data_IF_024656932364
#
_entry.id   IF_024656932364
#
_cell.length_a   1.000
_cell.length_b   1.000
_cell.length_c   1.000
_cell.angle_alpha   90.00
_cell.angle_beta   90.00
_cell.angle_gamma   90.00
#
_symmetry.space_group_name_H-M   'P 1'
#
loop_
_entity.id
_entity.type
_entity.pdbx_description
1 polymer ?
#
# COMPACT_ATOMS: atom_id res chain seq x y z
N UNK A 1 -1.18 68.38 -33.91
CA UNK A 1 -1.30 67.27 -33.47
C UNK A 1 -1.84 66.80 -32.26
N UNK A 2 -3.63 66.52 -32.36
CA UNK A 2 -4.18 66.24 -31.26
C UNK A 2 -3.74 64.91 -30.47
N UNK A 3 -4.00 64.94 -29.30
CA UNK A 3 -3.60 63.75 -28.72
C UNK A 3 -5.06 63.13 -28.36
N UNK A 4 -5.50 62.10 -28.93
CA UNK A 4 -6.91 61.59 -28.87
C UNK A 4 -6.63 61.12 -27.46
N UNK A 5 -7.32 60.88 -26.44
CA UNK A 5 -7.37 60.75 -24.95
C UNK A 5 -9.09 59.78 -25.19
N UNK A 6 -8.74 58.70 -25.76
CA UNK A 6 -9.90 57.30 -25.63
C UNK A 6 -10.36 57.77 -24.31
N UNK A 7 -11.21 58.02 -23.43
CA UNK A 7 -12.00 57.69 -22.57
C UNK A 7 -12.32 56.18 -22.30
N UNK A 8 -11.59 55.00 -21.80
CA UNK A 8 -12.32 54.11 -21.57
C UNK A 8 -13.06 54.33 -20.36
N UNK A 9 -14.08 54.60 -20.20
CA UNK A 9 -14.88 54.73 -19.34
C UNK A 9 -15.89 53.73 -19.50
N UNK A 10 -16.87 53.16 -18.87
CA UNK A 10 -18.22 52.48 -19.17
C UNK A 10 -17.59 51.40 -20.19
N UNK A 11 -16.91 50.26 -19.93
CA UNK A 11 -17.38 48.97 -19.33
C UNK A 11 -18.17 48.32 -18.59
N UNK A 12 -18.97 48.06 -18.26
CA UNK A 12 -19.28 47.68 -16.98
C UNK A 12 -18.59 46.27 -17.00
N UNK A 13 -18.20 46.21 -15.65
CA UNK A 13 -17.63 45.50 -14.78
C UNK A 13 -18.84 43.92 -14.49
N UNK A 14 -17.80 43.14 -15.66
CA UNK A 14 -19.31 42.06 -14.96
C UNK A 14 -19.47 41.67 -13.48
N UNK A 15 -20.30 41.61 -13.38
CA UNK A 15 -21.25 41.59 -11.94
C UNK A 15 -20.41 40.33 -11.04
N UNK A 16 -19.78 40.94 -9.94
CA UNK A 16 -18.89 40.08 -8.93
C UNK A 16 -19.74 39.26 -8.74
N UNK A 17 -19.47 37.69 -8.57
CA UNK A 17 -20.39 37.16 -8.15
C UNK A 17 -20.37 36.62 -7.06
N UNK A 18 -21.64 36.20 -6.64
CA UNK A 18 -22.13 36.27 -5.65
C UNK A 18 -21.98 35.73 -4.45
N UNK A 19 -21.24 36.24 -3.25
CA UNK A 19 -20.53 35.70 -2.15
C UNK A 19 -21.04 34.23 -2.13
N UNK A 20 -22.13 33.63 -2.42
CA UNK A 20 -22.69 31.58 -2.26
C UNK A 20 -22.07 31.72 -3.25
N UNK A 21 -22.07 31.64 -4.47
CA UNK A 21 -21.50 31.27 -5.73
C UNK A 21 -20.12 31.30 -5.89
N UNK A 22 -19.34 32.18 -5.08
CA UNK A 22 -17.80 32.64 -4.55
C UNK A 22 -17.54 31.14 -4.06
N UNK A 23 -18.07 31.17 -2.88
CA UNK A 23 -18.40 29.55 -1.85
C UNK A 23 -18.32 28.44 -2.51
N UNK A 24 -19.31 28.14 -3.00
CA UNK A 24 -19.57 26.89 -3.66
C UNK A 24 -18.37 26.45 -4.77
N UNK A 25 -17.77 27.79 -5.72
CA UNK A 25 -16.22 27.21 -6.62
C UNK A 25 -15.12 26.81 -5.86
N UNK A 26 -15.03 27.47 -4.43
CA UNK A 26 -13.77 27.47 -3.19
C UNK A 26 -14.02 25.87 -2.97
N UNK A 27 -15.31 25.88 -2.74
CA UNK A 27 -15.57 24.08 -2.34
C UNK A 27 -15.32 23.57 -3.13
N UNK A 28 -15.59 23.36 -4.49
CA UNK A 28 -15.30 22.61 -5.70
C UNK A 28 -14.25 22.38 -5.94
N UNK A 29 -13.17 23.37 -6.05
CA UNK A 29 -11.61 23.84 -6.03
C UNK A 29 -11.09 22.79 -5.36
N UNK A 30 -11.50 22.62 -3.95
CA UNK A 30 -10.40 22.25 -3.17
C UNK A 30 -10.68 21.11 -3.43
N UNK A 31 -12.33 20.23 -3.17
CA UNK A 31 -12.73 18.70 -3.10
C UNK A 31 -11.83 18.22 -4.57
N UNK A 32 -11.89 19.02 -5.62
CA UNK A 32 -10.75 18.93 -7.23
C UNK A 32 -9.58 18.39 -6.62
N UNK A 33 -9.15 19.44 -5.65
CA UNK A 33 -7.59 19.13 -5.60
C UNK A 33 -7.18 17.85 -4.99
N UNK A 34 -8.10 17.83 -3.57
CA UNK A 34 -8.05 16.72 -3.21
C UNK A 34 -8.51 15.33 -3.55
N UNK A 35 -9.66 14.94 -4.00
CA UNK A 35 -10.14 14.16 -4.96
C UNK A 35 -8.77 13.72 -5.79
N UNK A 36 -8.78 14.88 -6.62
CA UNK A 36 -8.00 14.30 -8.12
C UNK A 36 -6.29 13.99 -7.21
N UNK A 37 -5.65 14.58 -6.68
CA UNK A 37 -4.55 13.76 -6.06
C UNK A 37 -4.55 12.60 -5.76
N UNK A 38 -6.07 12.66 -4.99
CA UNK A 38 -6.37 10.49 -4.68
C UNK A 38 -6.17 10.03 -5.76
N UNK A 39 -6.68 10.69 -6.93
CA UNK A 39 -7.03 9.62 -8.13
C UNK A 39 -5.86 9.38 -9.07
N UNK A 40 -4.96 10.39 -9.22
CA UNK A 40 -3.29 10.68 -9.83
C UNK A 40 -2.55 9.91 -9.16
N UNK A 41 -2.46 9.31 -7.80
CA UNK A 41 -1.91 8.70 -6.94
C UNK A 41 -2.36 7.10 -6.95
N UNK A 42 -3.31 6.74 -7.35
CA UNK A 42 -3.77 5.40 -7.15
C UNK A 42 -2.80 4.53 -8.01
N UNK A 43 -2.69 4.69 -9.57
CA UNK A 43 -1.88 4.16 -10.62
C UNK A 43 -0.34 3.88 -9.87
N UNK A 44 -0.09 5.21 -8.98
CA UNK A 44 1.54 5.37 -8.39
C UNK A 44 1.85 4.30 -7.32
N UNK A 45 0.71 3.77 -6.44
CA UNK A 45 0.55 3.22 -5.38
C UNK A 45 0.42 1.60 -5.61
N UNK A 46 -0.53 1.30 -6.97
CA UNK A 46 -0.60 0.15 -7.33
C UNK A 46 0.85 -0.36 -8.22
N UNK A 47 1.27 0.16 -9.01
CA UNK A 47 2.73 -0.23 -9.56
C UNK A 47 4.28 0.37 -9.25
N UNK A 48 4.30 1.61 -8.56
CA UNK A 48 5.11 2.40 -7.85
C UNK A 48 5.90 2.13 -6.62
N UNK A 49 6.88 2.33 -6.62
CA UNK A 49 7.58 1.96 -5.50
C UNK A 49 7.42 3.41 -4.56
N UNK A 50 7.62 3.30 -2.91
CA UNK A 50 7.38 4.89 -2.07
C UNK A 50 8.04 5.24 -2.98
N UNK A 51 9.64 4.99 -2.93
CA UNK A 51 10.03 6.27 -3.55
C UNK A 51 10.20 6.67 -4.86
N UNK A 52 9.66 6.17 -6.06
CA UNK A 52 8.91 6.82 -7.14
C UNK A 52 7.60 7.71 -6.76
N UNK A 53 6.58 7.80 -5.62
CA UNK A 53 5.58 7.79 -4.87
C UNK A 53 6.32 9.58 -4.44
N UNK A 54 7.36 9.44 -3.75
CA UNK A 54 7.83 10.66 -3.12
C UNK A 54 8.35 11.72 -4.28
N UNK A 55 9.44 11.02 -4.99
CA UNK A 55 8.95 11.92 -6.75
C UNK A 55 8.42 12.53 -7.45
N UNK A 56 7.35 11.68 -7.66
CA UNK A 56 6.19 12.45 -8.20
C UNK A 56 5.77 13.38 -7.67
N UNK A 57 5.43 13.03 -5.86
CA UNK A 57 4.94 13.96 -5.10
C UNK A 57 5.26 15.17 -5.12
N UNK A 58 6.84 15.56 -4.99
CA UNK A 58 7.91 16.60 -5.24
C UNK A 58 7.53 17.11 -6.54
N UNK A 59 7.60 16.50 -7.59
CA UNK A 59 7.34 17.02 -8.98
C UNK A 59 6.23 17.66 -9.20
N UNK A 60 4.72 16.75 -8.64
CA UNK A 60 3.38 17.49 -8.42
C UNK A 60 3.19 18.54 -7.70
N UNK A 61 3.69 18.75 -6.75
CA UNK A 61 3.93 19.63 -5.95
C UNK A 61 4.20 21.22 -6.34
N UNK A 62 4.84 21.61 -7.03
CA UNK A 62 5.24 22.51 -7.32
C UNK A 62 4.65 23.20 -8.62
N UNK A 63 3.64 22.67 -8.90
CA UNK A 63 2.70 23.05 -10.45
C UNK A 63 1.65 22.94 -9.35
N UNK A 64 1.40 22.65 -8.71
CA UNK A 64 0.19 22.92 -7.63
C UNK A 64 0.33 23.52 -6.55
N UNK A 65 1.66 24.11 -6.81
CA UNK A 65 1.59 25.10 -5.46
C UNK A 65 1.91 26.65 -6.51
N UNK A 66 2.25 26.55 -7.44
CA UNK A 66 1.85 27.63 -8.50
C UNK A 66 0.42 28.01 -8.84
N UNK A 67 -0.15 27.19 -9.26
CA UNK A 67 -1.47 26.76 -9.08
C UNK A 67 -2.64 27.46 -8.34
N UNK A 68 -2.35 27.45 -6.96
CA UNK A 68 -3.09 27.76 -5.55
C UNK A 68 -2.46 28.86 -5.66
N UNK A 69 -1.49 29.51 -5.95
CA UNK A 69 -1.02 30.86 -5.57
C UNK A 69 -1.94 32.21 -6.63
N UNK A 70 -1.93 31.67 -7.34
CA UNK A 70 -2.83 32.11 -8.49
C UNK A 70 -4.18 31.97 -8.33
N UNK A 71 -4.94 31.29 -7.96
CA UNK A 71 -6.26 30.55 -7.22
C UNK A 71 -6.45 31.80 -5.72
N UNK A 72 -5.23 31.89 -5.40
CA UNK A 72 -5.83 32.78 -4.03
C UNK A 72 -5.93 34.07 -4.08
N UNK A 73 -5.34 34.64 -5.15
CA UNK A 73 -5.44 36.11 -5.82
C UNK A 73 -7.29 36.46 -6.04
N UNK A 74 -7.72 35.28 -5.93
CA UNK A 74 -9.47 35.15 -6.58
C UNK A 74 -9.95 34.57 -5.42
N UNK A 75 -9.43 33.58 -4.50
CA UNK A 75 -10.30 33.05 -3.67
C UNK A 75 -9.93 33.01 -2.44
N UNK A 76 -8.48 33.66 -2.03
CA UNK A 76 -8.25 34.06 -0.74
C UNK A 76 -7.09 32.47 -0.49
N UNK A 77 -6.43 32.92 0.60
CA UNK A 77 -5.52 31.98 1.45
C UNK A 77 -6.39 30.54 2.08
N UNK A 78 -7.34 30.05 1.98
CA UNK A 78 -8.10 29.24 1.88
C UNK A 78 -7.55 27.47 0.98
N UNK A 79 -7.29 27.98 -0.09
CA UNK A 79 -6.78 27.40 -0.76
C UNK A 79 -5.28 26.44 -0.43
N UNK A 80 -4.78 27.32 0.32
CA UNK A 80 -3.19 26.54 0.86
C UNK A 80 -3.44 25.45 1.58
N UNK A 81 -4.67 25.58 2.64
CA UNK A 81 -5.47 24.55 3.39
C UNK A 81 -5.74 22.91 2.18
N UNK A 82 -6.63 23.97 1.41
CA UNK A 82 -6.76 22.28 0.35
C UNK A 82 -5.61 21.75 -0.17
N UNK A 83 -4.51 22.62 -0.54
CA UNK A 83 -3.42 22.07 -0.97
C UNK A 83 -2.48 21.11 -0.03
N UNK A 84 -2.70 21.39 1.33
CA UNK A 84 -1.61 20.80 2.22
C UNK A 84 -2.90 19.33 2.27
N UNK A 85 -4.17 19.11 2.05
CA UNK A 85 -4.81 18.32 2.60
C UNK A 85 -5.11 17.54 1.48
N UNK A 86 -4.70 17.94 0.11
CA UNK A 86 -4.63 17.21 -1.40
C UNK A 86 -2.87 16.13 -0.88
N UNK A 87 -1.92 16.46 -0.45
CA UNK A 87 -0.95 16.15 -0.27
C UNK A 87 -1.44 14.75 0.75
N UNK A 88 -1.87 14.98 1.89
CA UNK A 88 -2.08 13.99 2.91
C UNK A 88 -3.04 12.87 1.74
N UNK A 89 -4.06 13.26 0.85
CA UNK A 89 -4.95 12.63 0.06
C UNK A 89 -4.16 12.01 -0.79
N UNK A 90 -2.48 12.39 -1.65
CA UNK A 90 -2.08 11.46 -1.91
C UNK A 90 -1.22 10.35 -1.60
N UNK A 91 -1.19 10.44 -0.10
CA UNK A 91 -0.25 9.27 0.61
C UNK A 91 -1.73 8.09 1.10
N UNK A 92 -2.73 8.87 1.41
CA UNK A 92 -3.32 8.20 1.80
C UNK A 92 -3.74 7.04 0.62
N UNK A 93 -4.23 7.75 -0.26
CA UNK A 93 -4.24 7.14 -1.65
C UNK A 93 -3.68 5.73 -2.20
N UNK A 94 -2.26 6.41 -2.27
CA UNK A 94 -1.03 5.28 -2.80
C UNK A 94 -0.79 4.15 -1.77
N UNK A 95 -1.10 4.81 -0.83
CA UNK A 95 -0.40 3.86 0.47
C UNK A 95 -1.29 2.76 0.97
N UNK A 96 -2.84 3.29 0.94
CA UNK A 96 -3.65 2.45 1.32
C UNK A 96 -5.39 1.96 0.24
N UNK A 97 -5.62 2.66 -0.62
CA UNK A 97 -6.60 2.83 -1.49
C UNK A 97 -6.09 1.96 -2.59
N UNK A 98 -4.72 2.22 -3.61
CA UNK A 98 -4.06 2.13 -4.18
C UNK A 98 -4.05 0.17 -4.17
N UNK A 99 -3.53 -0.02 -3.01
CA UNK A 99 -3.47 -1.31 -3.45
C UNK A 99 -4.54 -2.71 -3.01
N UNK A 100 -5.64 -1.74 -2.68
CA UNK A 100 -7.07 -2.44 -2.54
C UNK A 100 -7.73 -2.73 -3.73
N UNK A 101 -7.18 -1.30 -4.60
CA UNK A 101 -8.06 -1.91 -5.98
C UNK A 101 -6.89 -2.28 -7.12
N UNK A 102 -5.63 -2.51 -6.96
CA UNK A 102 -4.97 -3.48 -7.57
C UNK A 102 -5.21 -4.75 -7.25
N UNK A 103 -5.48 -4.90 -6.08
CA UNK A 103 -6.05 -6.64 -5.87
C UNK A 103 -7.70 -6.49 -6.35
N UNK A 104 -8.89 -5.94 -6.49
CA UNK A 104 -9.50 -5.76 -7.35
C UNK A 104 -9.59 -6.31 -8.58
N UNK A 105 -8.39 -5.70 -9.38
CA UNK A 105 -7.51 -5.52 -10.55
C UNK A 105 -7.12 -6.40 -10.86
N UNK A 106 -6.65 -7.60 -10.12
CA UNK A 106 -5.82 -9.15 -10.29
C UNK A 106 -4.61 -8.08 -10.08
N UNK A 107 -4.37 -7.01 -9.75
CA UNK A 107 -2.75 -6.68 -10.09
C UNK A 107 -2.32 -6.98 -8.62
N UNK A 108 -1.46 -7.72 -7.83
CA UNK A 108 -1.09 -8.42 -6.88
C UNK A 108 0.24 -7.25 -6.17
N UNK A 109 -0.12 -7.07 -5.28
CA UNK A 109 0.66 -5.80 -4.35
C UNK A 109 2.08 -6.36 -3.78
N UNK A 110 2.98 -6.37 -4.78
CA UNK A 110 3.97 -7.04 -5.27
C UNK A 110 4.51 -7.43 -6.53
N UNK A 111 6.21 -7.66 -6.60
CA UNK A 111 6.76 -7.99 -7.45
C UNK A 111 5.68 -9.91 -7.87
N UNK A 112 5.28 -9.92 -8.88
CA UNK A 112 5.30 -11.14 -9.57
C UNK A 112 6.32 -11.85 -9.74
N UNK A 113 6.32 -13.34 -8.85
CA UNK A 113 7.91 -13.96 -8.88
C UNK A 113 7.32 -15.47 -9.25
N UNK A 114 7.53 -15.52 -10.90
CA UNK A 114 7.62 -16.95 -11.01
C UNK A 114 8.41 -18.00 -10.11
N UNK A 115 7.85 -18.98 -9.84
CA UNK A 115 8.62 -20.04 -9.08
C UNK A 115 9.87 -20.72 -10.09
N UNK A 116 9.56 -20.80 -11.28
CA UNK A 116 10.66 -21.16 -12.03
C UNK A 116 12.03 -20.68 -12.66
N UNK A 117 12.22 -19.33 -12.08
CA UNK A 117 13.06 -18.68 -12.13
C UNK A 117 13.83 -18.38 -10.78
N UNK A 118 14.32 -19.47 -10.82
CA UNK A 118 15.70 -19.62 -9.26
C UNK A 118 16.05 -18.61 -8.81
N UNK A 119 16.43 -18.70 -7.11
CA UNK A 119 17.03 -18.51 -6.53
C UNK A 119 17.47 -16.88 -5.47
N UNK A 120 16.75 -15.77 -6.05
CA UNK A 120 16.78 -14.74 -5.36
C UNK A 120 15.77 -14.19 -5.18
N UNK A 121 14.87 -14.70 -4.66
CA UNK A 121 13.39 -13.81 -4.57
C UNK A 121 14.00 -12.37 -3.75
N UNK A 122 14.26 -11.13 -4.21
CA UNK A 122 14.88 -9.98 -3.49
C UNK A 122 14.30 -9.90 -1.75
N UNK A 123 14.76 -8.35 -1.66
CA UNK A 123 14.66 -8.22 0.16
C UNK A 123 13.13 -8.10 0.36
N UNK A 124 12.25 -8.17 -0.70
CA UNK A 124 10.72 -7.98 -0.50
C UNK A 124 10.45 -8.22 0.49
N UNK A 125 9.33 -7.73 1.62
CA UNK A 125 8.74 -8.13 2.56
C UNK A 125 7.52 -9.32 2.36
N UNK A 126 6.75 -8.51 1.37
CA UNK A 126 5.92 -9.44 1.13
C UNK A 126 5.65 -9.89 -0.33
N UNK A 127 5.42 -11.34 -0.87
CA UNK A 127 5.52 -12.05 -2.33
C UNK A 127 4.66 -12.63 -2.50
N UNK A 128 4.26 -12.48 -3.64
CA UNK A 128 2.90 -12.98 -4.56
C UNK A 128 3.61 -13.78 -5.26
N UNK A 129 3.01 -15.19 -4.92
CA UNK A 129 3.57 -16.59 -6.41
C UNK A 129 1.75 -16.87 -6.83
N UNK A 130 1.88 -17.06 -8.06
CA UNK A 130 0.89 -17.36 -8.97
C UNK A 130 0.78 -18.89 -9.59
N UNK A 131 -0.27 -19.78 -9.62
CA UNK A 131 -0.40 -21.30 -10.54
C UNK A 131 0.67 -21.80 -9.38
N UNK A 132 0.64 -21.80 -7.31
CA UNK A 132 1.28 -22.66 -7.40
C UNK A 132 0.69 -23.81 -6.08
N UNK A 133 1.21 -24.75 -5.83
CA UNK A 133 0.95 -25.58 -4.94
C UNK A 133 1.33 -26.32 -3.84
N UNK A 134 1.18 -26.15 -2.85
CA UNK A 134 1.85 -27.00 -1.30
C UNK A 134 1.29 -28.17 -1.51
N UNK A 135 2.69 -28.67 -1.14
CA UNK A 135 2.57 -30.40 -1.43
C UNK A 135 2.80 -30.86 0.64
N UNK A 136 1.82 -30.72 0.98
CA UNK A 136 1.74 -31.43 1.77
C UNK A 136 1.99 -33.14 2.29
N UNK A 137 2.52 -33.93 1.40
CA UNK A 137 3.18 -35.00 2.15
C UNK A 137 4.73 -35.23 2.41
N UNK A 138 5.32 -33.59 2.31
CA UNK A 138 6.62 -33.13 2.59
C UNK A 138 6.83 -32.60 3.01
N UNK A 139 5.93 -32.45 4.77
CA UNK A 139 6.19 -31.84 5.23
C UNK A 139 7.20 -32.35 6.66
N UNK A 140 7.95 -30.90 7.00
CA UNK A 140 8.87 -31.05 8.39
C UNK A 140 8.25 -30.64 9.34
N UNK A 141 8.55 -30.83 11.02
CA UNK A 141 7.83 -30.23 11.71
C UNK A 141 9.19 -30.38 12.71
N UNK A 142 9.50 -28.93 13.47
CA UNK A 142 10.30 -28.33 14.53
C UNK A 142 9.39 -27.91 15.56
N UNK A 143 10.61 -27.59 16.83
CA UNK A 143 9.95 -26.50 17.60
C UNK A 143 11.87 -25.59 17.77
N UNK A 144 11.25 -24.51 17.93
CA UNK A 144 12.27 -23.09 18.17
C UNK A 144 11.92 -22.41 19.33
N UNK A 145 12.62 -22.42 19.63
CA UNK A 145 13.09 -21.21 21.08
C UNK A 145 12.77 -20.10 21.20
N UNK A 146 11.73 -19.07 21.10
CA UNK A 146 11.61 -17.80 21.36
C UNK A 146 11.72 -17.36 22.67
N UNK A 147 12.60 -16.05 22.72
CA UNK A 147 12.85 -15.33 23.63
C UNK A 147 11.96 -14.57 23.55
N UNK A 148 10.97 -14.15 24.20
CA UNK A 148 10.22 -12.43 24.51
C UNK A 148 11.53 -11.36 24.73
N UNK A 149 11.19 -9.89 23.90
CA UNK A 149 11.81 -9.28 24.04
C UNK A 149 11.87 -8.07 25.08
N UNK A 150 10.78 -8.61 25.85
CA UNK A 150 10.37 -8.02 27.28
C UNK A 150 10.64 -8.36 28.22
N UNK A 151 10.45 -10.28 28.16
CA UNK A 151 10.83 -10.24 29.65
C UNK A 151 12.23 -11.65 28.66
N UNK A 152 13.51 -11.96 29.03
CA UNK A 152 14.29 -12.61 28.18
C UNK A 152 14.57 -13.69 28.96
N UNK A 153 13.56 -13.85 30.26
CA UNK A 153 13.55 -15.14 31.06
C UNK A 153 12.15 -15.92 30.78
N UNK A 154 11.70 -15.41 30.48
CA UNK A 154 10.46 -16.19 29.46
C UNK A 154 10.29 -16.87 28.47
N UNK A 155 11.03 -18.23 27.96
CA UNK A 155 11.30 -18.68 26.91
C UNK A 155 9.56 -19.38 26.22
N UNK A 156 9.30 -19.63 25.44
CA UNK A 156 8.28 -19.58 24.86
C UNK A 156 9.00 -21.09 23.33
N UNK A 157 8.55 -22.12 23.79
CA UNK A 157 8.57 -22.99 22.75
C UNK A 157 7.35 -22.53 21.53
N UNK A 158 8.06 -22.94 20.35
CA UNK A 158 6.96 -22.50 19.47
C UNK A 158 7.41 -23.68 18.44
N UNK A 159 6.15 -24.36 18.18
CA UNK A 159 5.82 -25.27 17.22
C UNK A 159 5.88 -24.68 15.98
N UNK A 160 6.10 -25.59 14.96
CA UNK A 160 6.05 -25.35 13.03
C UNK A 160 6.38 -26.40 12.40
N UNK A 161 5.78 -25.60 10.99
CA UNK A 161 5.42 -27.11 9.87
C UNK A 161 6.41 -26.15 9.14
N UNK A 162 6.97 -26.27 8.22
CA UNK A 162 7.46 -26.65 6.62
C UNK A 162 7.15 -27.63 6.26
N UNK A 163 6.40 -26.63 4.67
CA UNK A 163 6.02 -27.15 4.11
C UNK A 163 6.84 -26.51 2.48
N UNK A 164 7.04 -27.50 0.98
CA UNK A 164 7.48 -27.20 -0.10
C UNK A 164 6.36 -26.00 -0.78
N UNK A 165 6.46 -25.43 -1.29
CA UNK A 165 5.85 -24.73 -2.19
C UNK A 165 6.14 -24.90 -3.67
N UNK A 166 5.60 -25.09 -4.33
CA UNK A 166 6.11 -25.58 -6.21
C UNK A 166 5.12 -24.73 -6.79
N UNK A 167 5.64 -24.96 -8.40
CA UNK A 167 5.08 -24.57 -9.46
C UNK A 167 3.70 -25.64 -9.41
N UNK A 168 2.33 -25.71 -10.10
CA UNK A 168 1.20 -26.37 -10.27
C UNK A 168 1.85 -27.59 -11.28
N UNK A 169 2.83 -27.64 -12.28
CA UNK A 169 3.64 -28.07 -13.14
C UNK A 169 4.67 -28.94 -12.60
N UNK A 170 5.22 -28.90 -11.24
CA UNK A 170 5.80 -29.36 -10.69
C UNK A 170 5.99 -30.93 -10.35
N UNK A 171 6.87 -31.48 -10.85
CA UNK A 171 7.20 -33.35 -10.67
C UNK A 171 8.13 -33.14 -10.29
N UNK A 172 8.08 -34.94 -9.83
CA UNK A 172 8.81 -35.57 -8.24
C UNK A 172 10.08 -35.03 -9.17
N UNK A 173 11.27 -35.15 -8.52
CA UNK A 173 12.40 -34.11 -9.26
C UNK A 173 13.22 -33.23 -9.20
N UNK A 174 12.14 -32.57 -9.91
CA UNK A 174 12.31 -30.89 -10.26
C UNK A 174 12.80 -30.15 -8.23
N UNK A 175 14.24 -29.37 -8.58
CA UNK A 175 14.16 -28.15 -7.60
C UNK A 175 13.36 -27.75 -6.79
N UNK A 176 13.40 -27.44 -5.76
CA UNK A 176 12.18 -26.73 -4.65
C UNK A 176 13.08 -25.54 -4.47
N UNK A 177 12.65 -24.40 -4.41
CA UNK A 177 12.94 -23.43 -4.04
C UNK A 177 12.70 -22.69 -3.46
N UNK A 178 11.37 -22.85 -2.83
CA UNK A 178 10.41 -21.80 -2.29
C UNK A 178 10.01 -23.20 -1.38
N UNK A 179 10.22 -22.36 0.17
CA UNK A 179 9.10 -22.92 1.25
C UNK A 179 8.06 -22.41 1.99
N UNK A 180 7.10 -22.56 2.40
CA UNK A 180 5.95 -22.15 3.90
C UNK A 180 6.21 -22.97 4.98
N UNK A 181 6.39 -21.95 5.84
CA UNK A 181 6.37 -22.10 7.10
C UNK A 181 4.89 -21.73 8.15
N UNK A 182 4.57 -22.15 8.95
CA UNK A 182 3.71 -22.13 9.73
C UNK A 182 3.68 -22.95 11.08
N UNK A 183 3.49 -21.87 11.81
CA UNK A 183 3.96 -21.09 12.85
C UNK A 183 2.35 -21.56 14.15
N UNK A 184 2.25 -22.19 15.03
CA UNK A 184 1.69 -22.48 16.21
C UNK A 184 1.90 -22.70 17.52
N UNK A 185 1.43 -21.80 18.60
CA UNK A 185 1.82 -22.29 19.57
C UNK A 185 1.46 -23.55 20.25
N UNK A 186 0.35 -24.19 19.78
CA UNK A 186 -0.13 -25.43 20.35
C UNK A 186 -0.19 -25.97 20.09
N UNK A 187 -0.70 -26.90 18.69
CA UNK A 187 -1.09 -27.47 17.75
C UNK A 187 -1.04 -28.24 16.05
N UNK A 188 -0.37 -28.88 15.72
CA UNK A 188 0.13 -29.01 14.24
C UNK A 188 -0.68 -29.19 13.68
N UNK A 189 -1.59 -28.66 13.17
CA UNK A 189 -2.63 -28.46 12.03
C UNK A 189 -2.60 -27.27 11.60
N UNK A 190 -1.78 -27.26 10.21
CA UNK A 190 -1.23 -26.18 9.36
C UNK A 190 -2.65 -26.01 8.34
N UNK A 191 -3.55 -25.02 8.31
CA UNK A 191 -4.45 -24.99 7.31
C UNK A 191 -4.17 -24.35 5.89
N UNK A 192 -3.33 -25.31 4.34
CA UNK A 192 -2.72 -24.75 3.83
C UNK A 192 -4.08 -24.67 2.87
N UNK A 193 -4.74 -23.14 2.79
CA UNK A 193 -5.55 -22.86 1.98
C UNK A 193 -5.24 -22.99 0.51
N UNK A 194 -6.45 -23.55 -0.50
CA UNK A 194 -6.32 -23.17 -1.67
C UNK A 194 -6.72 -22.07 -2.40
N UNK A 195 -5.36 -21.52 -2.37
CA UNK A 195 -5.55 -19.93 -2.98
C UNK A 195 -4.96 -20.00 -4.44
N UNK A 196 -5.62 -19.63 -5.82
CA UNK A 196 -4.94 -19.05 -7.12
C UNK A 196 -3.75 -18.17 -6.81
N UNK A 197 -3.66 -17.83 -5.36
CA UNK A 197 -2.66 -16.61 -5.23
C UNK A 197 -1.65 -16.83 -3.86
N UNK A 198 -0.68 -17.10 -3.95
CA UNK A 198 -0.06 -17.39 -2.76
C UNK A 198 0.58 -16.19 -2.00
N UNK A 199 0.16 -15.78 -0.88
CA UNK A 199 0.95 -14.37 -0.39
C UNK A 199 1.52 -14.63 0.97
N UNK A 200 2.63 -14.08 0.82
CA UNK A 200 3.97 -14.77 2.06
C UNK A 200 4.72 -13.29 2.34
N UNK A 201 4.95 -13.34 3.83
CA UNK A 201 5.66 -12.82 4.66
C UNK A 201 7.02 -13.28 4.24
N UNK A 202 8.12 -12.91 3.70
CA UNK A 202 9.96 -13.00 3.47
C UNK A 202 10.00 -13.61 4.94
N UNK A 203 10.80 -14.89 5.29
CA UNK A 203 10.93 -14.70 6.49
C UNK A 203 12.50 -14.52 6.55
N UNK A 204 13.39 -14.11 5.30
CA UNK A 204 14.73 -14.13 5.33
C UNK A 204 15.82 -13.62 6.36
N UNK A 205 14.46 -12.39 7.46
CA UNK A 205 15.70 -11.36 8.37
C UNK A 205 14.69 -11.85 9.60
N UNK A 206 14.13 -12.64 9.76
CA UNK A 206 13.13 -13.14 11.02
C UNK A 206 14.66 -13.99 11.99
N UNK A 207 13.70 -13.30 13.54
CA UNK A 207 14.76 -14.08 14.01
C UNK A 207 14.60 -15.18 14.15
N UNK A 208 13.53 -16.24 14.08
CA UNK A 208 13.54 -18.06 13.69
C UNK A 208 13.93 -18.30 12.69
N UNK A 209 14.44 -17.59 11.25
CA UNK A 209 15.08 -17.81 10.41
C UNK A 209 15.90 -19.46 10.64
N UNK A 210 17.12 -19.43 11.13
CA UNK A 210 18.19 -20.69 11.19
C UNK A 210 17.15 -21.90 11.57
N UNK A 211 16.18 -21.72 12.56
CA UNK A 211 15.36 -22.94 12.77
C UNK A 211 14.62 -23.74 11.78
N UNK A 212 13.82 -22.43 11.16
CA UNK A 212 12.79 -22.80 9.46
C UNK A 212 13.68 -23.52 8.47
N UNK A 213 15.51 -22.82 8.41
CA UNK A 213 16.65 -23.33 7.40
C UNK A 213 16.65 -24.51 7.64
N UNK A 214 17.35 -24.93 8.93
CA UNK A 214 17.27 -26.71 9.51
C UNK A 214 15.70 -27.68 9.24
N UNK A 215 14.95 -27.02 9.54
CA UNK A 215 13.61 -27.63 9.14
C UNK A 215 13.53 -28.11 7.74
N UNK A 216 13.64 -27.23 6.69
CA UNK A 216 13.82 -27.20 5.15
C UNK A 216 14.84 -28.68 4.60
N UNK A 217 16.19 -28.18 5.49
CA UNK A 217 17.23 -29.23 5.39
C UNK A 217 17.07 -30.39 5.94
N UNK A 218 15.79 -30.75 6.57
CA UNK A 218 15.54 -31.98 7.13
C UNK A 218 14.27 -32.76 5.99
N UNK A 219 13.95 -31.67 5.40
CA UNK A 219 13.21 -32.03 4.81
C UNK A 219 13.16 -32.55 3.41
N UNK A 220 14.49 -32.15 3.16
CA UNK A 220 15.06 -32.23 1.97
C UNK A 220 15.67 -33.68 2.14
N UNK A 221 16.30 -33.85 2.98
CA UNK A 221 17.01 -35.33 3.32
C UNK A 221 16.23 -36.11 3.37
N UNK A 222 14.77 -36.09 4.17
CA UNK A 222 14.08 -37.52 4.64
C UNK A 222 13.40 -38.03 3.49
N UNK A 223 12.90 -36.91 2.55
CA UNK A 223 12.14 -37.06 1.14
C UNK A 223 13.10 -36.90 0.29
N UNK A 224 14.22 -36.73 0.14
CA UNK A 224 14.99 -36.93 -0.90
C UNK A 224 15.08 -35.81 -1.74
N UNK A 225 14.41 -34.80 -1.36
CA UNK A 225 14.51 -33.49 -2.32
C UNK A 225 15.25 -32.37 -2.61
N UNK A 226 15.61 -31.98 -3.65
CA UNK A 226 16.63 -31.06 -3.96
C UNK A 226 16.23 -30.07 -3.84
N UNK A 227 16.59 -29.39 -2.62
CA UNK A 227 17.35 -28.35 -1.73
C UNK A 227 18.22 -27.26 -2.29
N UNK A 228 17.65 -26.10 -2.87
CA UNK A 228 18.54 -25.26 -2.84
C UNK A 228 19.35 -24.61 -1.60
N UNK A 229 20.47 -24.32 -1.80
CA UNK A 229 21.68 -23.55 -0.38
C UNK A 229 21.08 -22.70 -0.20
N UNK A 230 20.44 -21.42 -0.62
CA UNK A 230 19.63 -20.42 -0.36
C UNK A 230 17.97 -20.38 -0.33
N UNK A 231 16.96 -21.70 0.25
CA UNK A 231 15.88 -22.00 0.06
C UNK A 231 15.00 -20.50 0.26
N UNK A 232 14.31 -20.13 0.18
CA UNK A 232 13.51 -18.97 0.34
C UNK A 232 11.94 -19.47 1.09
N UNK A 233 11.97 -18.94 2.08
CA UNK A 233 10.87 -19.42 3.62
C UNK A 233 9.85 -18.47 3.93
N UNK A 234 8.83 -18.77 3.64
CA UNK A 234 7.79 -17.78 3.40
C UNK A 234 6.51 -18.32 4.87
N UNK A 235 5.94 -17.10 5.68
CA UNK A 235 5.18 -17.01 6.15
C UNK A 235 3.82 -16.95 5.40
N UNK A 236 2.87 -17.91 5.23
CA UNK A 236 1.46 -17.72 4.68
C UNK A 236 0.93 -16.81 5.17
N UNK A 237 0.56 -15.32 4.99
CA UNK A 237 -0.89 -14.24 5.53
C UNK A 237 -2.27 -15.11 5.29
N UNK A 238 -2.81 -15.11 6.60
CA UNK A 238 -4.10 -15.70 6.59
C UNK A 238 -4.98 -14.24 5.82
N UNK A 239 -6.03 -14.67 5.17
CA UNK A 239 -7.09 -13.90 4.62
C UNK A 239 -6.48 -12.35 4.26
N UNK A 240 -5.43 -12.52 3.41
CA UNK A 240 -5.24 -11.59 2.60
C UNK A 240 -6.11 -10.28 2.44
N UNK A 241 -7.05 -11.24 1.48
CA UNK A 241 -8.53 -10.99 1.07
C UNK A 241 -8.84 -9.18 2.28
N UNK A 242 -9.09 -9.62 3.15
CA UNK A 242 -9.77 -9.13 4.59
C UNK A 242 -8.77 -7.91 4.98
N UNK A 243 -7.35 -8.58 5.08
CA UNK A 243 -6.79 -7.58 5.43
C UNK A 243 -6.30 -6.09 4.23
N UNK A 244 -6.17 -6.81 2.92
CA UNK A 244 -6.41 -5.84 1.86
C UNK A 244 -7.83 -4.82 1.97
N UNK A 245 -8.66 -5.24 2.15
CA UNK A 245 -10.48 -4.76 2.17
C UNK A 245 -10.35 -3.39 3.58
N UNK A 246 -9.73 -4.30 4.32
CA UNK A 246 -9.22 -3.15 6.00
C UNK A 246 -7.99 -2.24 5.57
N UNK A 247 -7.48 -2.35 4.88
CA UNK A 247 -6.48 -1.12 4.49
C UNK A 247 -7.49 -0.04 3.34
N UNK A 248 -8.01 -0.93 2.68
CA UNK A 248 -8.47 0.19 1.52
C UNK A 248 -9.70 0.88 2.38
N UNK A 249 -10.59 0.45 3.73
CA UNK A 249 -11.49 1.00 4.36
C UNK A 249 -11.00 2.41 5.02
N UNK A 250 -9.75 1.92 5.50
CA UNK A 250 -9.09 2.80 6.38
C UNK A 250 -8.19 4.01 5.29
N UNK A 251 -8.18 3.64 4.24
CA UNK A 251 -7.74 4.47 3.09
C UNK A 251 -8.44 5.43 2.56
N UNK A 252 -10.08 5.18 2.78
CA UNK A 252 -11.25 5.56 2.08
C UNK A 252 -11.98 6.31 3.01
N UNK A 253 -11.52 5.78 4.20
CA UNK A 253 -12.47 6.73 6.05
C UNK A 253 -10.86 7.88 5.71
N UNK A 254 -9.92 7.74 5.59
CA UNK A 254 -8.94 8.93 5.59
C UNK A 254 -9.48 10.04 4.38
N UNK A 255 -9.95 9.71 3.57
CA UNK A 255 -10.24 10.27 2.14
C UNK A 255 -11.28 11.30 2.80
N UNK A 256 -12.35 10.65 3.34
CA UNK A 256 -13.49 11.07 3.88
C UNK A 256 -13.16 12.09 4.94
N UNK A 257 -12.55 11.88 5.89
CA UNK A 257 -11.99 12.52 6.70
C UNK A 257 -11.29 13.84 6.52
N UNK A 258 -10.59 13.97 5.05
CA UNK A 258 -9.47 15.12 4.72
C UNK A 258 -10.79 15.94 3.95
N UNK A 259 -11.74 15.38 3.34
CA UNK A 259 -12.56 16.03 2.69
C UNK A 259 -13.40 16.68 3.79
N UNK A 260 -13.94 16.07 4.77
CA UNK A 260 -14.82 16.61 5.84
C UNK A 260 -13.64 18.01 6.23
N UNK A 261 -12.85 17.64 6.73
CA UNK A 261 -11.88 18.32 7.40
C UNK A 261 -12.15 19.96 6.05
N UNK A 262 -11.94 19.55 4.88
CA UNK A 262 -12.05 20.78 4.11
C UNK A 262 -13.44 21.30 4.03
N UNK A 263 -14.81 20.52 3.86
CA UNK A 263 -16.12 21.44 4.46
C UNK A 263 -15.95 21.78 5.63
N UNK A 264 -15.41 21.44 6.85
CA UNK A 264 -15.63 22.70 7.99
C UNK A 264 -14.43 23.57 7.94
N UNK A 265 -13.46 23.68 7.16
CA UNK A 265 -12.59 24.79 6.78
C UNK A 265 -12.99 25.83 6.22
N UNK A 266 -14.44 25.77 5.30
CA UNK A 266 -15.03 26.12 4.62
C UNK A 266 -16.34 27.14 5.33
N UNK A 267 -16.48 26.28 6.14
CA UNK A 267 -17.88 26.60 6.89
C UNK A 267 -16.96 27.20 8.12
N UNK A 268 -16.18 27.19 8.74
CA UNK A 268 -15.76 28.55 9.48
C UNK A 268 -14.79 29.23 9.26
N UNK A 269 -14.18 29.28 8.08
CA UNK A 269 -13.72 30.46 7.16
C UNK A 269 -14.50 31.43 7.19
N UNK A 270 -16.21 31.26 6.13
CA UNK A 270 -16.98 32.02 6.32
C UNK A 270 -17.92 32.65 7.76
N UNK A 271 -17.65 31.78 8.82
CA UNK A 271 -18.00 32.43 9.99
C UNK A 271 -17.37 33.51 10.60
N UNK A 272 -16.00 33.29 10.55
CA UNK A 272 -14.89 34.18 11.12
C UNK A 272 -14.87 35.72 10.24
N UNK A 273 -14.97 35.56 8.59
CA UNK A 273 -15.38 36.28 7.70
C UNK A 273 -16.11 37.52 7.84
N UNK A 274 -17.62 36.87 8.67
CA UNK A 274 -18.93 37.75 8.45
C UNK A 274 -18.57 38.75 9.61
N UNK A 275 -17.36 38.26 11.09
CA UNK A 275 -17.38 39.41 12.22
C UNK A 275 -16.43 40.34 12.11
N UNK A 276 -16.22 40.42 10.80
CA UNK A 276 -15.38 41.79 10.11
C UNK A 276 -15.89 42.77 9.22
#
# INVERSE_FOLDING_TARGET
MIFALVKIGDRPFPPEPSPQNLTWQLLLIGFGLVNGMALVFIPLGMYGSVFFTIIWLLFLFLPLLFLVIRLSTKFGNLLYIALFLSLLSAGVSSLYISHTIGFFLGIPVGKNMDLSQGGEFGKNRILVFREVKILPDYISSRSAISKSKAEPQLTKTIYFHVAPLVSSTWKKGDPVHVWVACEKMELPTCNWGSSVFFWGENLKHHSLYPYYKLSVQDAGRIYKLTVSEYPTIFRPIADPEKKLVRAGMYGLSGLFFLNYSWFICIFLGQFFEKRK
#
